data_IF_748183307869
#
_entry.id   IF_748183307869
#
_cell.length_a   1.000
_cell.length_b   1.000
_cell.length_c   1.000
_cell.angle_alpha   90.00
_cell.angle_beta   90.00
_cell.angle_gamma   90.00
#
_symmetry.space_group_name_H-M   'P 1'
#
loop_
_entity.id
_entity.type
_entity.pdbx_description
1 polymer ?
#
# COMPACT_ATOMS: atom_id res chain seq x y z
N UNK A 1 -55.59 -22.13 7.11
CA UNK A 1 -53.72 -21.50 6.86
C UNK A 1 -53.07 -20.77 7.93
N UNK A 2 -51.75 -22.06 7.97
CA UNK A 2 -51.04 -21.69 8.95
C UNK A 2 -49.53 -21.11 8.01
N UNK A 3 -49.39 -19.42 8.52
CA UNK A 3 -48.32 -18.66 8.63
C UNK A 3 -47.15 -19.28 9.02
N UNK A 4 -46.19 -20.02 8.93
CA UNK A 4 -44.64 -19.79 9.57
C UNK A 4 -43.69 -18.91 9.47
N UNK A 5 -43.61 -18.59 10.28
CA UNK A 5 -42.19 -17.45 10.23
C UNK A 5 -40.98 -18.46 10.37
N UNK A 6 -40.38 -17.94 9.26
CA UNK A 6 -39.18 -17.83 9.24
C UNK A 6 -37.94 -17.44 9.70
N UNK A 7 -37.76 -18.22 11.63
CA UNK A 7 -36.65 -17.26 11.91
C UNK A 7 -35.04 -17.65 11.40
N UNK A 8 -34.47 -16.38 10.54
CA UNK A 8 -33.43 -15.92 10.28
C UNK A 8 -32.35 -16.59 11.17
N UNK A 9 -31.72 -17.41 11.51
CA UNK A 9 -30.60 -17.26 12.63
C UNK A 9 -29.43 -16.65 12.23
N UNK A 10 -29.31 -15.19 12.29
CA UNK A 10 -28.35 -14.85 12.24
C UNK A 10 -26.90 -15.42 13.23
N UNK A 11 -26.22 -16.20 12.73
CA UNK A 11 -24.96 -16.50 13.41
C UNK A 11 -24.23 -15.27 13.33
N UNK A 12 -24.22 -15.11 15.10
CA UNK A 12 -23.12 -13.62 15.19
C UNK A 12 -21.72 -14.53 14.90
N UNK A 13 -21.23 -14.34 14.52
CA UNK A 13 -19.95 -15.10 14.42
C UNK A 13 -18.96 -14.40 15.73
N UNK A 14 -18.57 -15.19 16.72
CA UNK A 14 -17.85 -14.59 18.10
C UNK A 14 -16.59 -13.58 17.96
N UNK A 15 -17.23 -12.73 18.58
CA UNK A 15 -16.15 -11.11 18.15
C UNK A 15 -14.94 -12.22 18.81
N UNK A 16 -13.73 -12.19 18.36
CA UNK A 16 -12.51 -12.93 18.85
C UNK A 16 -11.74 -12.28 19.97
N UNK A 17 -11.01 -12.64 20.94
CA UNK A 17 -10.88 -11.95 21.84
C UNK A 17 -9.38 -12.12 21.64
N UNK A 18 -8.67 -11.37 22.70
CA UNK A 18 -6.96 -11.24 22.46
C UNK A 18 -6.55 -12.08 23.16
N UNK A 19 -7.13 -13.35 23.44
CA UNK A 19 -6.40 -14.60 24.22
C UNK A 19 -6.49 -15.36 22.81
N UNK A 20 -7.01 -15.51 21.55
CA UNK A 20 -6.83 -15.98 20.82
C UNK A 20 -5.39 -15.58 19.55
N UNK A 21 -5.06 -14.78 19.90
CA UNK A 21 -3.75 -14.07 19.17
C UNK A 21 -2.46 -13.49 20.06
N UNK A 22 -2.36 -15.16 21.30
CA UNK A 22 -1.54 -14.92 22.45
C UNK A 22 0.06 -15.07 21.91
N UNK A 23 0.37 -13.48 22.24
CA UNK A 23 2.20 -13.55 21.95
C UNK A 23 3.00 -14.34 23.07
N UNK A 24 3.54 -15.50 22.73
CA UNK A 24 4.26 -16.29 23.41
C UNK A 24 5.88 -15.90 22.91
N UNK A 25 6.68 -16.49 23.60
CA UNK A 25 8.29 -17.05 23.21
C UNK A 25 8.53 -17.91 22.17
N UNK A 26 9.27 -17.22 21.64
CA UNK A 26 9.66 -18.52 20.47
C UNK A 26 10.24 -19.67 20.79
N UNK A 27 9.68 -20.73 20.25
CA UNK A 27 9.84 -22.01 21.03
C UNK A 27 11.12 -22.45 20.44
N UNK A 28 12.52 -23.51 21.13
CA UNK A 28 13.58 -23.70 20.58
C UNK A 28 12.55 -24.90 19.21
N UNK A 29 11.74 -25.79 18.84
CA UNK A 29 10.95 -26.34 18.09
C UNK A 29 10.31 -25.43 16.94
N UNK A 30 9.78 -24.31 17.14
CA UNK A 30 9.72 -23.19 15.92
C UNK A 30 11.11 -22.37 15.65
N UNK A 31 12.15 -22.67 16.22
CA UNK A 31 13.18 -21.64 15.85
C UNK A 31 13.77 -23.05 14.72
N UNK A 32 14.21 -24.36 15.34
CA UNK A 32 14.66 -25.25 14.47
C UNK A 32 13.65 -25.40 13.12
N UNK A 33 12.87 -25.16 13.24
CA UNK A 33 11.59 -25.81 11.84
C UNK A 33 11.24 -24.68 10.98
N UNK A 34 11.78 -23.39 11.60
CA UNK A 34 11.66 -22.27 10.45
C UNK A 34 13.04 -21.48 10.49
N UNK A 35 13.90 -22.08 11.16
CA UNK A 35 15.48 -21.71 11.16
C UNK A 35 15.76 -20.29 11.39
N UNK A 36 14.85 -19.52 12.37
CA UNK A 36 15.17 -18.82 12.80
C UNK A 36 16.18 -18.75 13.90
N UNK A 37 16.78 -17.42 14.25
CA UNK A 37 17.88 -17.22 15.16
C UNK A 37 17.04 -16.72 16.45
N UNK A 38 17.62 -17.16 17.39
CA UNK A 38 16.97 -17.37 18.98
C UNK A 38 17.84 -16.31 19.39
N UNK A 39 18.93 -15.69 19.47
CA UNK A 39 19.38 -14.56 19.60
C UNK A 39 18.88 -13.45 19.16
N UNK A 40 18.26 -13.30 18.22
CA UNK A 40 17.27 -12.03 17.70
C UNK A 40 15.68 -12.15 17.88
N UNK A 41 15.48 -13.79 17.36
CA UNK A 41 13.68 -13.50 17.52
C UNK A 41 13.57 -13.96 18.93
N UNK A 42 12.41 -13.24 19.52
CA UNK A 42 12.13 -13.04 20.78
C UNK A 42 10.52 -13.74 21.33
N UNK A 43 9.89 -13.17 20.40
CA UNK A 43 8.32 -13.69 20.51
C UNK A 43 7.67 -14.26 19.41
N UNK A 44 6.60 -15.24 19.07
CA UNK A 44 5.73 -15.57 18.22
C UNK A 44 4.38 -15.76 18.79
N UNK A 45 3.59 -15.00 17.64
CA UNK A 45 2.44 -15.81 17.29
C UNK A 45 1.93 -16.37 16.13
N UNK A 46 0.73 -17.63 16.18
CA UNK A 46 0.68 -18.09 15.50
C UNK A 46 -0.81 -17.97 14.69
N UNK A 47 -1.37 -17.83 13.71
CA UNK A 47 -2.35 -17.83 13.28
C UNK A 47 -3.10 -18.57 11.62
N UNK A 48 -4.01 -18.79 11.71
CA UNK A 48 -4.26 -19.72 10.40
C UNK A 48 -3.03 -20.34 9.70
N UNK A 49 -1.96 -21.03 10.76
CA UNK A 49 -1.07 -21.33 9.89
C UNK A 49 0.18 -20.99 9.07
N UNK A 50 -0.17 -19.40 9.63
CA UNK A 50 1.36 -18.25 9.50
C UNK A 50 1.55 -18.19 10.74
N UNK A 51 3.07 -18.23 10.97
CA UNK A 51 3.81 -18.24 12.31
C UNK A 51 4.38 -16.59 12.18
N UNK A 52 3.58 -15.22 13.22
CA UNK A 52 4.26 -14.18 12.91
C UNK A 52 5.43 -14.18 14.02
N UNK A 53 6.91 -13.69 13.76
CA UNK A 53 7.56 -13.69 14.99
C UNK A 53 8.57 -12.30 14.58
N UNK A 54 9.19 -12.06 15.96
CA UNK A 54 9.81 -10.85 15.92
C UNK A 54 10.95 -10.63 17.14
N UNK A 55 11.54 -9.92 16.93
CA UNK A 55 12.56 -9.19 17.86
C UNK A 55 11.54 -8.93 19.35
N UNK A 56 12.57 -9.19 20.87
CA UNK A 56 11.82 -8.29 21.97
C UNK A 56 11.29 -6.89 21.55
N UNK A 57 11.46 -6.39 20.70
CA UNK A 57 11.15 -5.07 20.56
C UNK A 57 10.20 -4.79 19.93
N UNK A 58 9.74 -5.39 19.41
CA UNK A 58 7.90 -5.10 18.27
C UNK A 58 6.86 -5.37 19.93
N UNK A 59 6.12 -4.18 19.85
CA UNK A 59 5.11 -4.31 20.82
C UNK A 59 3.70 -5.78 20.49
N UNK A 60 3.65 -6.25 21.83
CA UNK A 60 2.70 -7.05 21.68
C UNK A 60 1.14 -6.63 20.87
N UNK A 61 0.84 -5.82 20.60
CA UNK A 61 -0.13 -4.94 20.03
C UNK A 61 -0.22 -5.31 18.65
N UNK A 62 0.69 -5.09 17.84
CA UNK A 62 1.66 -5.42 16.87
C UNK A 62 1.23 -6.25 16.19
N UNK A 63 1.81 -7.57 17.03
CA UNK A 63 1.54 -8.94 16.70
C UNK A 63 0.10 -9.17 16.80
N UNK A 64 -0.84 -8.66 17.61
CA UNK A 64 -2.38 -9.20 17.85
C UNK A 64 -3.39 -8.19 16.55
N UNK A 65 -3.12 -6.66 16.06
CA UNK A 65 -3.35 -6.71 14.74
C UNK A 65 -2.69 -7.56 13.69
N UNK A 66 -1.48 -7.50 13.97
CA UNK A 66 -1.04 -8.37 12.30
C UNK A 66 -2.06 -9.81 12.44
N UNK A 67 -2.14 -10.59 13.29
CA UNK A 67 -2.89 -11.57 13.45
C UNK A 67 -4.24 -11.52 12.88
N UNK A 68 -4.81 -10.63 13.27
CA UNK A 68 -6.37 -10.03 13.35
C UNK A 68 -6.63 -9.71 11.46
N UNK A 69 -5.14 -9.08 11.16
CA UNK A 69 -5.69 -9.20 9.88
C UNK A 69 -5.26 -10.34 9.14
N UNK A 70 -4.65 -11.23 9.56
CA UNK A 70 -4.48 -12.37 8.47
C UNK A 70 -5.52 -13.29 9.21
N UNK A 71 -6.00 -13.29 9.81
CA UNK A 71 -7.24 -13.76 10.43
C UNK A 71 -8.19 -14.03 9.04
N UNK A 72 -8.50 -12.34 9.47
CA UNK A 72 -9.70 -11.72 8.66
C UNK A 72 -9.52 -12.16 7.18
N UNK A 73 -8.52 -11.84 6.69
CA UNK A 73 -7.68 -12.19 5.07
C UNK A 73 -7.87 -13.86 4.79
N UNK A 74 -7.48 -14.43 5.68
CA UNK A 74 -7.57 -15.64 5.58
C UNK A 74 -9.12 -16.80 5.99
N UNK A 75 -10.01 -16.03 6.41
CA UNK A 75 -11.38 -15.87 6.53
C UNK A 75 -11.90 -15.66 4.99
N UNK A 76 -11.57 -14.77 4.48
CA UNK A 76 -12.28 -13.74 3.16
C UNK A 76 -11.88 -14.89 2.00
N UNK A 77 -11.00 -15.92 1.75
CA UNK A 77 -10.26 -16.85 1.04
C UNK A 77 -11.59 -17.78 1.10
N UNK A 78 -11.60 -18.91 -0.33
CA UNK A 78 -12.48 -20.00 -0.28
C UNK A 78 -11.58 -20.94 0.39
N UNK A 79 -12.47 -21.88 0.73
CA UNK A 79 -11.61 -23.29 1.52
C UNK A 79 -10.27 -23.66 1.46
N UNK A 80 -10.30 -24.20 0.48
CA UNK A 80 -9.66 -25.01 -0.66
C UNK A 80 -8.37 -23.96 -1.04
N UNK A 81 -8.60 -22.42 -0.98
CA UNK A 81 -7.00 -22.13 -1.06
C UNK A 81 -6.41 -21.20 0.10
N UNK A 82 -7.63 -21.48 1.51
CA UNK A 82 -6.85 -20.84 2.30
C UNK A 82 -6.09 -22.41 3.10
N UNK A 83 -6.76 -23.54 2.70
CA UNK A 83 -6.53 -25.11 3.07
C UNK A 83 -4.46 -24.47 2.47
N UNK A 84 -5.05 -24.77 1.03
CA UNK A 84 -3.74 -24.71 0.53
C UNK A 84 -2.22 -24.17 1.13
N UNK A 85 -2.91 -22.53 1.37
CA UNK A 85 -1.75 -21.47 2.44
C UNK A 85 -1.35 -22.23 3.67
N UNK A 86 -2.21 -22.73 4.25
CA UNK A 86 -2.32 -23.46 5.63
C UNK A 86 -0.69 -24.22 5.68
N UNK A 87 -0.90 -25.46 4.69
CA UNK A 87 0.00 -26.25 4.42
C UNK A 87 0.92 -25.74 4.29
N UNK A 88 1.34 -24.75 3.31
CA UNK A 88 2.79 -24.27 3.24
C UNK A 88 3.39 -23.59 4.53
N UNK A 89 2.85 -23.62 5.57
CA UNK A 89 2.91 -22.99 6.73
C UNK A 89 3.76 -21.44 6.38
N UNK A 90 3.14 -20.40 6.47
CA UNK A 90 3.82 -19.66 5.66
C UNK A 90 4.98 -18.67 6.86
N UNK A 91 5.90 -17.94 6.57
CA UNK A 91 6.49 -17.33 8.10
C UNK A 91 5.84 -15.76 7.81
N UNK A 92 6.17 -14.77 8.83
CA UNK A 92 5.91 -13.37 8.72
C UNK A 92 7.04 -12.95 9.69
N UNK A 93 7.99 -12.23 9.40
CA UNK A 93 8.67 -11.15 10.23
C UNK A 93 8.51 -9.94 10.38
N UNK A 94 7.89 -9.47 11.07
CA UNK A 94 7.49 -8.15 12.01
C UNK A 94 8.50 -7.20 11.94
N UNK A 95 9.34 -6.41 11.43
CA UNK A 95 10.06 -5.36 11.91
C UNK A 95 9.76 -4.29 12.20
N UNK A 96 10.84 -4.23 14.11
CA UNK A 96 10.12 -3.17 14.46
C UNK A 96 10.13 -1.79 14.25
N UNK A 97 9.46 -0.83 14.54
CA UNK A 97 9.35 0.43 14.26
C UNK A 97 10.99 1.21 14.49
N UNK A 98 11.56 0.80 15.45
CA UNK A 98 12.97 1.09 15.70
C UNK A 98 13.80 0.17 14.96
N UNK A 99 13.77 -0.52 14.27
CA UNK A 99 14.19 -1.83 13.65
C UNK A 99 14.91 -2.11 12.22
N UNK A 100 16.02 -1.81 11.91
CA UNK A 100 16.25 -1.78 10.15
C UNK A 100 16.48 -3.02 9.74
N UNK A 101 15.94 -3.19 8.71
CA UNK A 101 15.61 -4.86 7.73
C UNK A 101 16.75 -5.36 8.10
N UNK A 102 18.20 -4.89 7.76
CA UNK A 102 19.62 -5.63 7.85
C UNK A 102 19.78 -6.12 8.72
N UNK A 103 19.01 -5.44 10.17
CA UNK A 103 19.17 -6.48 11.43
C UNK A 103 18.82 -7.44 11.77
N UNK A 104 18.00 -7.99 11.06
CA UNK A 104 17.31 -9.01 10.93
C UNK A 104 17.92 -10.59 10.32
N UNK A 105 18.71 -11.35 11.17
CA UNK A 105 19.19 -12.08 10.80
C UNK A 105 19.46 -13.29 9.24
N UNK A 106 18.29 -12.63 8.36
CA UNK A 106 17.88 -13.48 7.43
C UNK A 106 18.33 -12.32 5.92
N UNK A 107 18.52 -11.42 6.22
CA UNK A 107 18.68 -10.18 6.05
C UNK A 107 19.67 -9.32 6.09
N UNK A 108 20.56 -9.64 7.33
CA UNK A 108 22.09 -8.98 6.82
C UNK A 108 22.92 -9.12 5.71
N UNK A 109 23.61 -7.87 5.21
CA UNK A 109 24.11 -7.65 4.46
C UNK A 109 25.44 -7.10 4.64
N UNK A 110 26.50 -6.97 3.23
CA UNK A 110 28.02 -5.71 3.44
C UNK A 110 27.91 -4.40 3.06
N UNK A 111 26.39 -3.98 2.74
CA UNK A 111 26.34 -2.77 2.10
C UNK A 111 26.82 -2.25 3.03
N UNK A 112 27.20 -0.81 2.84
CA UNK A 112 27.57 0.32 3.87
C UNK A 112 27.05 1.79 2.96
N UNK A 113 27.14 2.69 3.85
CA UNK A 113 26.83 4.34 3.88
C UNK A 113 25.37 4.45 2.96
N UNK A 114 25.21 4.66 1.65
CA UNK A 114 23.81 5.17 1.18
C UNK A 114 23.73 3.89 0.92
N UNK A 115 24.53 3.15 0.49
CA UNK A 115 23.49 1.77 -0.19
C UNK A 115 22.77 0.71 0.95
N UNK A 116 23.08 1.48 2.37
CA UNK A 116 22.61 0.40 3.47
C UNK A 116 21.51 1.08 3.91
N UNK A 117 21.41 2.32 3.42
CA UNK A 117 20.68 3.34 4.10
C UNK A 117 19.35 2.93 2.67
N UNK A 118 19.61 2.87 1.54
CA UNK A 118 18.46 2.78 0.76
C UNK A 118 18.01 1.27 0.82
N UNK A 119 19.17 0.35 0.91
CA UNK A 119 18.24 -1.02 1.03
C UNK A 119 17.50 -1.11 2.45
N UNK A 120 17.61 -0.49 3.33
CA UNK A 120 16.65 -0.66 4.99
C UNK A 120 15.66 0.46 4.27
N UNK A 121 15.84 1.56 3.48
CA UNK A 121 14.88 1.84 3.57
C UNK A 121 13.63 1.48 2.35
N UNK A 122 14.16 0.67 1.29
CA UNK A 122 12.46 0.29 0.39
C UNK A 122 12.86 -1.42 0.78
N UNK A 123 13.57 -1.96 1.97
CA UNK A 123 12.77 -2.69 2.40
C UNK A 123 12.07 -2.87 3.46
N UNK A 124 11.04 -2.75 3.16
CA UNK A 124 10.20 -2.51 5.05
C UNK A 124 8.84 -3.10 5.04
N UNK A 125 8.57 -3.43 3.49
CA UNK A 125 7.24 -4.41 3.11
C UNK A 125 8.17 -5.22 1.92
N UNK A 126 8.08 -6.69 1.85
CA UNK A 126 7.89 -7.51 0.50
C UNK A 126 7.77 -8.98 1.26
N UNK A 127 7.43 -9.64 -0.04
CA UNK A 127 7.41 -11.23 0.19
C UNK A 127 8.87 -11.84 -0.33
N UNK A 128 9.33 -12.71 0.32
CA UNK A 128 10.33 -13.17 -0.31
C UNK A 128 10.53 -14.99 0.20
N UNK A 129 11.49 -15.53 0.40
CA UNK A 129 11.62 -17.19 0.49
C UNK A 129 12.50 -17.16 1.87
N UNK A 130 12.49 -18.08 2.61
CA UNK A 130 13.28 -18.50 3.68
C UNK A 130 13.73 -19.68 2.94
N UNK A 131 14.88 -20.29 2.70
CA UNK A 131 14.92 -21.90 1.74
C UNK A 131 13.40 -22.18 1.27
N UNK A 132 12.73 -22.67 1.45
CA UNK A 132 11.26 -23.22 0.58
C UNK A 132 9.82 -22.48 1.05
N UNK A 133 10.20 -21.80 2.12
CA UNK A 133 9.10 -21.53 2.52
C UNK A 133 8.59 -19.90 2.41
N UNK A 134 7.19 -19.77 2.30
CA UNK A 134 7.31 -18.32 1.73
C UNK A 134 7.01 -17.44 2.98
N UNK A 135 7.60 -16.30 2.70
CA UNK A 135 8.31 -15.45 3.97
C UNK A 135 7.62 -14.16 3.61
N UNK A 136 6.49 -13.43 4.40
CA UNK A 136 6.34 -12.41 4.42
C UNK A 136 7.17 -11.28 5.10
N UNK A 137 7.33 -10.20 4.93
CA UNK A 137 8.23 -9.44 5.99
C UNK A 137 7.79 -7.70 5.74
N UNK A 138 7.34 -7.09 6.76
CA UNK A 138 6.62 -5.63 6.92
C UNK A 138 7.15 -5.34 8.00
N UNK A 139 6.44 -4.13 8.36
CA UNK A 139 7.56 -3.57 9.41
C UNK A 139 6.45 -3.13 10.16
N UNK A 140 6.72 -2.77 11.53
CA UNK A 140 5.27 -2.61 12.96
C UNK A 140 4.48 -1.04 13.15
N UNK A 141 5.43 0.21 11.94
CA UNK A 141 4.59 1.47 11.65
C UNK A 141 4.12 1.40 10.70
N UNK A 142 4.24 0.36 9.56
CA UNK A 142 3.23 0.25 8.74
C UNK A 142 1.70 -0.58 9.09
N UNK A 143 2.06 -1.75 10.08
CA UNK A 143 0.89 -2.24 10.27
C UNK A 143 -0.04 -1.55 11.21
N UNK A 144 0.72 -0.89 12.27
CA UNK A 144 0.34 0.01 13.38
C UNK A 144 -0.50 1.40 12.67
N UNK A 145 -0.08 1.76 11.15
CA UNK A 145 -0.43 3.18 10.63
C UNK A 145 0.44 3.76 12.16
N UNK A 146 1.48 3.55 12.29
CA UNK A 146 2.57 5.01 13.03
C UNK A 146 2.76 6.19 12.42
N UNK A 147 2.52 7.55 13.08
CA UNK A 147 3.39 8.50 12.16
C UNK A 147 4.65 8.49 11.91
N UNK A 148 5.11 8.64 10.17
CA UNK A 148 5.97 8.16 9.75
C UNK A 148 6.36 6.72 8.88
N UNK A 149 5.47 5.57 9.46
CA UNK A 149 4.76 4.64 8.62
C UNK A 149 3.72 4.95 7.74
N UNK A 150 3.77 3.66 6.16
CA UNK A 150 2.75 3.99 5.45
C UNK A 150 1.22 4.01 5.80
N UNK A 151 0.78 4.81 5.54
CA UNK A 151 -0.83 5.42 6.45
C UNK A 151 -1.77 5.42 5.01
N UNK A 152 -1.11 5.68 3.78
CA UNK A 152 -2.15 4.99 2.16
C UNK A 152 -2.41 4.25 1.98
N UNK A 153 -1.74 2.80 2.42
CA UNK A 153 -2.42 1.98 1.82
C UNK A 153 -2.09 0.78 3.52
N UNK A 154 -2.91 -0.72 3.10
CA UNK A 154 -1.91 -1.63 4.10
C UNK A 154 -1.19 -2.58 3.38
N UNK A 155 0.41 -1.92 3.60
CA UNK A 155 1.50 -2.96 2.91
C UNK A 155 1.32 -4.25 3.11
N UNK A 156 0.57 -4.80 4.30
CA UNK A 156 0.40 -6.74 5.04
C UNK A 156 -0.50 -6.98 4.08
N UNK A 157 -1.91 -6.07 3.56
CA UNK A 157 -2.79 -6.80 2.55
C UNK A 157 -2.16 -7.00 1.16
N UNK A 158 -1.28 -6.17 0.66
CA UNK A 158 -0.41 -6.62 -0.73
C UNK A 158 0.22 -7.35 -0.45
N UNK A 159 1.13 -7.34 0.33
CA UNK A 159 2.17 -8.60 0.67
C UNK A 159 1.36 -10.45 0.78
N UNK A 160 0.18 -10.04 1.45
CA UNK A 160 -0.78 -11.12 1.89
C UNK A 160 -1.31 -11.42 0.34
N UNK A 161 -1.65 -10.63 -0.39
CA UNK A 161 -2.18 -11.03 -1.96
C UNK A 161 -0.78 -11.60 -2.92
N UNK A 162 0.52 -11.62 -2.21
CA UNK A 162 1.65 -12.59 -3.21
C UNK A 162 1.53 -13.82 -2.40
N UNK A 163 1.27 -13.63 -0.93
CA UNK A 163 1.25 -15.02 -0.60
C UNK A 163 0.07 -16.15 -1.15
N UNK A 164 -1.32 -15.48 -1.27
CA UNK A 164 -2.41 -15.97 -1.82
C UNK A 164 -2.10 -16.48 -3.27
N UNK A 165 -1.45 -15.59 -4.38
CA UNK A 165 -0.99 -16.10 -5.53
C UNK A 165 0.60 -17.36 -5.52
N UNK A 166 1.12 -17.05 -4.41
CA UNK A 166 2.21 -18.03 -4.89
C UNK A 166 2.49 -19.35 -4.13
N UNK A 167 1.24 -19.15 -3.09
CA UNK A 167 0.67 -20.21 -1.94
C UNK A 167 -0.95 -20.84 -2.66
N UNK A 168 -1.28 -20.41 -2.64
CA UNK A 168 -2.74 -20.31 -2.29
C UNK A 168 -3.36 -20.71 -4.22
N UNK A 169 -2.91 -20.44 -5.07
CA UNK A 169 -3.21 -20.56 -6.62
C UNK A 169 -3.03 -22.09 -6.99
N UNK A 170 -3.91 -23.01 -7.79
CA UNK A 170 -3.62 -23.94 -8.18
C UNK A 170 -2.87 -23.57 -9.56
N UNK A 171 -2.89 -24.56 -10.54
CA UNK A 171 -2.55 -24.24 -11.97
C UNK A 171 -3.54 -23.46 -12.70
N UNK A 172 -5.14 -23.70 -12.56
CA UNK A 172 -5.99 -22.90 -12.82
C UNK A 172 -6.63 -21.37 -12.42
N UNK A 173 -6.08 -21.15 -11.71
CA UNK A 173 -6.22 -19.72 -11.05
C UNK A 173 -4.55 -19.33 -11.85
N UNK A 174 -3.68 -20.12 -11.75
CA UNK A 174 -2.51 -19.15 -12.37
C UNK A 174 -2.48 -19.21 -13.97
N UNK A 175 -3.24 -20.02 -14.60
CA UNK A 175 -3.58 -19.60 -16.04
C UNK A 175 -4.86 -18.35 -16.24
N UNK A 176 -5.48 -18.36 -15.40
CA UNK A 176 -6.65 -17.28 -14.67
C UNK A 176 -5.89 -16.22 -14.81
N UNK A 177 -5.25 -15.83 -13.74
CA UNK A 177 -4.17 -14.58 -13.36
C UNK A 177 -3.67 -13.69 -15.04
N UNK A 178 -2.92 -15.02 -15.86
CA UNK A 178 -1.93 -14.74 -16.85
C UNK A 178 -3.05 -14.23 -17.99
N UNK A 179 -3.99 -14.99 -17.98
CA UNK A 179 -4.81 -14.37 -19.35
C UNK A 179 -5.84 -13.24 -18.78
N UNK A 180 -5.64 -12.93 -17.92
CA UNK A 180 -6.71 -11.38 -17.15
C UNK A 180 -5.35 -10.10 -17.15
N UNK A 181 -4.47 -11.04 -16.79
CA UNK A 181 -3.27 -9.97 -16.95
C UNK A 181 -2.36 -9.69 -18.33
N UNK A 182 -2.78 -10.33 -19.22
CA UNK A 182 -2.62 -10.00 -20.77
C UNK A 182 -3.91 -9.31 -21.55
N UNK A 183 -4.97 -9.70 -20.90
CA UNK A 183 -5.82 -8.75 -20.94
C UNK A 183 -5.84 -7.17 -20.45
N UNK A 184 -5.24 -7.24 -19.51
CA UNK A 184 -4.79 -5.40 -19.00
C UNK A 184 -3.67 -4.77 -20.19
N UNK A 185 -2.78 -5.63 -20.54
CA UNK A 185 -1.50 -5.68 -21.35
C UNK A 185 -2.15 -5.34 -22.67
N UNK A 186 -3.19 -5.66 -23.21
CA UNK A 186 -4.04 -5.45 -24.91
C UNK A 186 -4.75 -4.43 -24.69
N UNK A 187 -5.76 -4.24 -23.32
CA UNK A 187 -6.68 -2.99 -23.35
C UNK A 187 -6.07 -1.94 -22.72
N UNK A 188 -4.96 -1.69 -22.38
CA UNK A 188 -4.26 -0.39 -21.68
C UNK A 188 -5.06 -0.27 -20.30
N UNK A 189 -5.48 -0.88 -19.78
CA UNK A 189 -6.49 -0.57 -18.34
C UNK A 189 -5.14 -0.57 -17.57
N UNK A 190 -5.17 0.14 -16.05
CA UNK A 190 -4.49 0.43 -15.51
C UNK A 190 -3.07 0.81 -16.59
N UNK A 191 -2.65 1.56 -17.63
CA UNK A 191 -1.76 2.25 -17.98
C UNK A 191 -2.31 4.05 -18.02
N UNK A 192 -3.38 4.34 -17.63
CA UNK A 192 -3.60 5.59 -16.88
C UNK A 192 -3.05 6.50 -15.54
N UNK A 193 -2.30 5.82 -15.22
CA UNK A 193 -1.56 6.55 -14.59
C UNK A 193 -1.30 8.14 -14.52
N UNK A 194 -1.48 8.92 -15.00
CA UNK A 194 -2.18 10.41 -14.59
C UNK A 194 -1.88 10.70 -12.94
N UNK A 195 -1.52 9.69 -12.31
CA UNK A 195 -1.87 9.66 -11.14
C UNK A 195 -0.84 10.78 -9.82
N UNK A 196 0.03 11.08 -10.92
CA UNK A 196 1.15 12.54 -10.12
C UNK A 196 0.50 13.81 -10.79
N UNK A 197 -0.28 14.38 -11.05
CA UNK A 197 -0.82 15.53 -10.99
C UNK A 197 -0.63 16.16 -10.26
N UNK A 198 0.56 17.72 -10.83
CA UNK A 198 1.01 18.94 -9.90
C UNK A 198 0.34 20.05 -10.07
N UNK A 199 0.39 20.85 -9.07
CA UNK A 199 -0.12 22.11 -9.55
C UNK A 199 1.03 22.93 -9.60
N UNK A 200 1.69 23.63 -10.57
CA UNK A 200 2.78 24.75 -10.54
C UNK A 200 1.95 25.81 -10.60
N UNK A 201 2.94 26.77 -9.82
CA UNK A 201 2.36 28.12 -9.65
C UNK A 201 3.39 28.97 -10.32
N UNK A 202 3.00 29.93 -11.55
CA UNK A 202 3.37 30.94 -12.07
C UNK A 202 3.65 32.28 -11.73
N UNK A 203 4.93 32.52 -11.48
CA UNK A 203 4.98 33.51 -10.47
C UNK A 203 5.15 34.81 -11.14
N UNK A 204 5.22 34.89 -12.54
CA UNK A 204 4.79 35.89 -13.25
C UNK A 204 3.55 36.73 -13.20
N UNK A 205 3.70 37.98 -13.13
CA UNK A 205 1.88 38.69 -13.13
C UNK A 205 2.09 38.84 -15.06
N UNK A 206 2.95 39.28 -15.60
CA UNK A 206 2.22 39.17 -16.79
C UNK A 206 2.55 38.59 -17.53
N UNK A 207 2.06 37.64 -18.74
CA UNK A 207 2.02 36.55 -19.64
C UNK A 207 3.41 36.67 -19.94
N UNK A 208 3.56 34.92 -19.84
CA UNK A 208 4.70 33.88 -19.97
C UNK A 208 4.52 33.17 -20.82
N UNK A 209 5.65 32.54 -21.95
CA UNK A 209 5.20 31.52 -22.45
C UNK A 209 5.38 30.13 -21.41
N UNK A 210 4.00 29.60 -21.39
CA UNK A 210 4.11 28.19 -20.90
C UNK A 210 5.61 27.37 -20.83
N UNK A 211 5.72 26.86 -22.61
CA UNK A 211 7.01 26.29 -22.61
C UNK A 211 7.82 26.63 -21.95
N UNK A 212 8.29 28.27 -21.91
CA UNK A 212 9.14 28.36 -21.21
C UNK A 212 9.19 28.18 -19.52
N UNK A 213 8.35 28.58 -18.99
CA UNK A 213 8.34 28.16 -17.45
C UNK A 213 7.93 26.71 -17.16
N UNK A 214 7.92 25.60 -18.61
CA UNK A 214 8.22 24.06 -18.15
C UNK A 214 9.89 23.73 -18.81
N UNK A 215 10.42 24.68 -19.27
CA UNK A 215 12.02 23.94 -19.24
C UNK A 215 12.31 24.77 -18.17
N UNK A 216 12.25 25.43 -17.39
CA UNK A 216 12.25 26.04 -16.08
C UNK A 216 12.28 25.20 -15.12
N UNK A 217 10.84 24.70 -14.89
CA UNK A 217 10.44 23.72 -13.94
C UNK A 217 11.03 22.28 -14.12
N UNK A 218 11.46 22.11 -15.67
CA UNK A 218 11.85 20.92 -15.51
C UNK A 218 13.44 20.68 -16.66
N UNK A 219 14.30 21.41 -16.09
CA UNK A 219 15.66 21.85 -16.91
C UNK A 219 16.77 20.75 -17.35
N UNK A 220 16.24 19.31 -17.11
CA UNK A 220 16.94 18.07 -17.53
C UNK A 220 16.01 17.26 -18.78
N UNK A 221 14.89 17.55 -19.02
CA UNK A 221 14.44 17.49 -20.10
C UNK A 221 14.09 17.63 -21.45
N UNK A 222 14.14 17.12 -22.02
CA UNK A 222 14.06 17.62 -24.01
C UNK A 222 13.36 18.74 -24.09
N UNK A 223 13.50 19.64 -24.89
CA UNK A 223 11.97 20.42 -25.66
C UNK A 223 10.88 19.40 -26.33
N UNK A 224 11.60 18.50 -27.23
CA UNK A 224 10.69 17.62 -27.76
C UNK A 224 9.45 17.08 -26.90
N UNK A 225 9.93 16.61 -25.66
CA UNK A 225 9.64 15.45 -24.26
C UNK A 225 8.42 16.92 -24.04
N UNK A 226 8.76 17.90 -23.64
CA UNK A 226 7.62 19.22 -23.11
C UNK A 226 7.20 19.33 -24.15
N UNK A 227 7.11 19.69 -25.38
CA UNK A 227 6.38 19.58 -26.27
C UNK A 227 4.89 18.41 -26.59
N UNK A 228 5.73 17.18 -26.82
CA UNK A 228 5.00 15.96 -26.53
C UNK A 228 4.09 15.69 -25.59
N UNK A 229 4.27 16.24 -24.32
CA UNK A 229 3.43 16.26 -23.31
C UNK A 229 2.23 17.28 -23.05
N UNK A 230 2.41 18.56 -23.63
CA UNK A 230 1.65 19.30 -24.60
C UNK A 230 0.45 19.01 -25.27
N UNK A 231 1.12 18.23 -26.10
CA UNK A 231 0.21 17.34 -27.44
C UNK A 231 -1.11 16.36 -27.21
N UNK A 232 0.14 16.10 -25.99
CA UNK A 232 -1.20 14.38 -25.08
C UNK A 232 -2.02 14.81 -24.03
N UNK A 233 -1.57 16.08 -24.19
CA UNK A 233 -2.48 16.96 -23.15
C UNK A 233 -1.96 16.55 -21.27
N UNK A 234 -1.26 15.73 -20.83
CA UNK A 234 -0.59 15.79 -19.65
C UNK A 234 -0.18 17.26 -19.05
N UNK A 235 -0.52 18.20 -19.51
CA UNK A 235 -0.31 19.81 -19.46
C UNK A 235 -2.01 20.39 -19.00
N UNK A 236 -2.40 20.88 -18.70
CA UNK A 236 -3.84 21.69 -18.47
C UNK A 236 -3.26 22.86 -17.92
N UNK A 237 -4.20 23.75 -18.26
CA UNK A 237 -4.26 25.08 -17.83
C UNK A 237 -5.47 25.31 -17.44
N UNK A 238 -5.86 25.35 -16.56
CA UNK A 238 -7.04 25.98 -15.76
C UNK A 238 -8.07 24.65 -16.13
N UNK A 239 -7.74 23.43 -16.25
CA UNK A 239 -8.35 22.67 -16.10
C UNK A 239 -8.70 21.77 -17.88
N UNK A 240 -8.08 23.12 -18.86
CA UNK A 240 -8.02 22.72 -20.14
C UNK A 240 -6.91 22.82 -20.97
N UNK A 241 -6.55 21.42 -21.91
CA UNK A 241 -5.78 21.14 -22.80
C UNK A 241 -4.97 22.38 -22.89
N UNK A 242 -3.34 22.21 -22.68
CA UNK A 242 -2.58 23.51 -23.20
C UNK A 242 -1.87 23.05 -24.14
N UNK A 243 -1.33 24.10 -24.81
CA UNK A 243 -0.49 23.75 -26.05
C UNK A 243 0.80 24.56 -26.13
N UNK A 244 1.72 24.43 -26.92
CA UNK A 244 3.44 25.69 -26.47
C UNK A 244 3.07 26.77 -27.34
N UNK A 245 1.83 27.47 -27.49
CA UNK A 245 1.44 28.72 -27.41
C UNK A 245 0.71 29.16 -26.59
N UNK A 246 0.44 28.81 -25.60
CA UNK A 246 -0.41 29.32 -24.08
C UNK A 246 0.32 30.11 -23.59
N UNK A 247 -0.44 30.56 -22.94
CA UNK A 247 0.69 32.49 -22.00
C UNK A 247 -0.12 31.58 -20.37
N UNK A 248 0.59 31.88 -19.58
CA UNK A 248 0.08 31.88 -18.24
C UNK A 248 0.84 32.51 -17.82
N UNK A 249 0.04 32.98 -16.53
CA UNK A 249 0.20 34.25 -15.22
C UNK A 249 0.07 33.82 -13.85
N UNK A 250 0.50 34.49 -13.19
CA UNK A 250 0.27 33.86 -11.33
C UNK A 250 -1.08 33.67 -11.55
N UNK A 251 -2.16 33.90 -12.15
CA UNK A 251 -3.66 33.53 -11.51
C UNK A 251 -4.18 32.35 -12.33
N UNK A 252 -3.01 31.69 -13.26
CA UNK A 252 -3.30 30.49 -13.72
C UNK A 252 -2.88 29.27 -12.91
N UNK A 253 -4.02 28.15 -12.79
CA UNK A 253 -4.39 26.72 -12.47
C UNK A 253 -2.87 25.85 -13.45
N UNK A 254 -1.59 25.70 -13.57
CA UNK A 254 -1.38 24.98 -14.42
C UNK A 254 -0.88 23.32 -13.91
N UNK A 255 -1.62 22.43 -14.21
CA UNK A 255 -1.83 21.30 -13.54
C UNK A 255 -0.72 20.44 -14.87
N UNK A 256 -0.02 19.66 -13.76
CA UNK A 256 1.09 18.44 -14.84
C UNK A 256 0.89 17.62 -14.50
N UNK A 257 0.67 16.13 -15.53
CA UNK A 257 0.78 15.16 -15.07
C UNK A 257 1.71 14.50 -16.15
N UNK A 258 2.80 15.31 -16.52
CA UNK A 258 4.18 14.69 -17.32
C UNK A 258 5.31 14.28 -16.13
N UNK A 259 6.37 13.49 -16.61
CA UNK A 259 7.06 13.00 -15.79
C UNK A 259 7.15 12.37 -14.85
N UNK A 260 5.82 11.40 -14.79
CA UNK A 260 5.59 10.42 -13.64
C UNK A 260 5.47 8.98 -15.14
N UNK A 261 5.52 7.56 -14.56
CA UNK A 261 5.31 6.19 -14.94
C UNK A 261 4.06 6.79 -15.59
N UNK A 262 3.42 6.82 -16.88
CA UNK A 262 2.36 6.16 -17.26
C UNK A 262 1.46 4.84 -16.87
N UNK A 263 2.00 4.17 -16.31
CA UNK A 263 1.65 2.92 -15.59
C UNK A 263 1.41 2.96 -14.39
N UNK A 264 0.02 2.55 -13.72
CA UNK A 264 -0.20 2.17 -12.37
C UNK A 264 0.73 0.68 -12.14
N UNK A 265 1.23 0.52 -10.68
CA UNK A 265 2.26 -0.12 -10.69
C UNK A 265 1.21 -1.95 -11.00
N UNK A 266 -0.18 -1.95 -11.00
CA UNK A 266 -0.90 -3.16 -10.78
C UNK A 266 -0.53 -3.50 -12.93
N UNK A 267 0.03 -2.50 -13.28
CA UNK A 267 0.84 -2.86 -15.02
C UNK A 267 2.43 -3.27 -15.25
N UNK A 268 2.51 -3.24 -14.34
CA UNK A 268 4.18 -3.67 -13.73
C UNK A 268 4.91 -5.21 -14.24
N UNK A 269 3.97 -5.89 -13.29
CA UNK A 269 3.57 -7.56 -13.74
C UNK A 269 2.76 -8.45 -13.48
N UNK A 270 2.35 -9.65 -13.56
CA UNK A 270 0.99 -10.58 -13.36
C UNK A 270 1.17 -10.22 -11.94
N UNK A 271 2.21 -10.54 -11.01
CA UNK A 271 2.17 -10.73 -9.41
C UNK A 271 1.93 -9.37 -9.18
N UNK A 272 2.33 -8.40 -9.20
CA UNK A 272 1.46 -6.67 -8.44
C UNK A 272 0.70 -6.59 -9.16
N UNK A 273 -0.05 -6.78 -10.37
CA UNK A 273 -1.08 -6.60 -10.72
C UNK A 273 -2.37 -7.41 -9.64
N UNK A 274 -1.98 -8.77 -9.11
CA UNK A 274 -2.94 -8.88 -8.47
C UNK A 274 -2.98 -8.76 -7.10
N UNK A 275 -1.85 -8.50 -6.38
CA UNK A 275 -1.92 -7.43 -5.21
C UNK A 275 -2.33 -6.22 -5.31
N UNK A 276 -2.34 -5.35 -6.25
CA UNK A 276 -2.65 -4.34 -6.40
C UNK A 276 -4.71 -4.43 -6.52
N UNK A 277 -5.10 -5.57 -7.31
CA UNK A 277 -6.65 -5.82 -7.38
C UNK A 277 -7.30 -6.30 -6.13
N UNK A 278 -6.30 -7.15 -5.39
CA UNK A 278 -6.31 -7.77 -3.87
C UNK A 278 -6.92 -6.52 -3.10
N UNK A 279 -5.85 -5.35 -2.75
CA UNK A 279 -5.85 -4.57 -2.16
C UNK A 279 -6.86 -3.66 -2.34
N UNK A 280 -7.62 -3.47 -3.37
CA UNK A 280 -8.48 -3.06 -4.49
C UNK A 280 -10.05 -3.48 -3.64
N UNK A 281 -9.85 -4.74 -3.38
CA UNK A 281 -11.05 -5.65 -2.78
C UNK A 281 -11.27 -5.40 -1.76
N UNK A 282 -10.10 -5.10 -0.91
CA UNK A 282 -10.23 -5.23 0.58
C UNK A 282 -10.57 -3.35 1.04
N UNK A 283 -10.57 -2.54 -0.06
CA UNK A 283 -10.56 -0.93 0.11
C UNK A 283 -9.43 -0.18 0.64
N UNK A 284 -8.16 -1.05 0.20
CA UNK A 284 -6.84 -0.34 1.27
C UNK A 284 -5.58 -0.45 0.01
N UNK A 285 -5.88 0.05 -1.45
CA UNK A 285 -4.75 0.60 -2.02
C UNK A 285 -4.40 1.90 -1.75
N UNK A 286 -3.20 2.38 -2.41
CA UNK A 286 -2.76 3.75 -2.70
C UNK A 286 -3.83 4.31 -4.19
N UNK A 287 -3.77 5.47 -3.70
CA UNK A 287 -5.11 6.16 -4.99
C UNK A 287 -4.13 7.44 -4.96
N UNK A 288 -3.82 7.92 -6.61
CA UNK A 288 -3.95 9.55 -7.17
C UNK A 288 -2.22 9.87 -6.75
N UNK A 289 -1.72 8.67 -6.94
CA UNK A 289 -0.07 9.24 -6.44
C UNK A 289 1.45 8.82 -7.77
N UNK A 290 2.58 8.24 -7.72
CA UNK A 290 3.30 8.47 -8.75
C UNK A 290 3.07 6.83 -9.43
N UNK A 291 2.22 6.11 -8.44
CA UNK A 291 2.20 4.75 -9.42
C UNK A 291 0.81 3.86 -9.40
N UNK A 292 -0.34 4.94 -8.86
CA UNK A 292 -1.44 4.68 -8.84
C UNK A 292 -2.37 5.81 -8.70
N UNK A 293 -3.87 4.89 -9.98
CA UNK A 293 -4.70 5.54 -10.44
C UNK A 293 -5.05 5.95 -9.30
N UNK A 294 -6.83 6.27 -9.92
CA UNK A 294 -8.20 6.58 -8.78
C UNK A 294 -8.83 5.45 -8.70
N UNK A 295 -8.09 4.17 -8.61
CA UNK A 295 -8.84 2.92 -8.85
C UNK A 295 -7.78 1.90 -6.78
N UNK A 296 -8.69 2.26 -5.75
CA UNK A 296 -8.79 2.44 -4.41
C UNK A 296 -9.14 0.79 -4.31
N UNK A 297 -10.84 1.02 -4.26
CA UNK A 297 -11.79 0.43 -3.73
C UNK A 297 -12.56 -0.90 -4.46
N UNK A 298 -13.49 -1.50 -3.89
CA UNK A 298 -13.92 -2.57 -4.41
C UNK A 298 -15.13 -2.39 -5.89
N UNK A 299 -15.83 -1.55 -5.17
CA UNK A 299 -16.91 -0.44 -6.11
C UNK A 299 -16.55 0.12 -6.99
N UNK A 300 -15.10 0.53 -7.39
CA UNK A 300 -14.49 1.15 -8.17
C UNK A 300 -13.67 0.11 -9.41
N UNK A 301 -12.78 -0.53 -8.50
CA UNK A 301 -12.05 -1.61 -9.21
C UNK A 301 -13.62 -2.55 -10.11
N UNK A 302 -14.97 -2.78 -9.50
CA UNK A 302 -16.10 -3.57 -10.88
C UNK A 302 -15.92 -2.80 -11.67
N UNK A 303 -16.46 -1.66 -11.87
CA UNK A 303 -16.64 -0.69 -12.83
C UNK A 303 -15.64 -0.74 -14.05
N UNK A 304 -14.05 -0.62 -13.42
CA UNK A 304 -12.79 -0.44 -13.78
C UNK A 304 -12.25 -1.37 -14.74
N UNK A 305 -12.20 -2.78 -14.12
CA UNK A 305 -11.59 -3.63 -14.10
C UNK A 305 -12.71 -5.08 -13.83
N UNK A 306 -13.73 -5.32 -14.94
CA UNK A 306 -14.71 -6.20 -14.54
C UNK A 306 -13.67 -7.70 -14.12
N UNK A 307 -12.76 -8.14 -14.95
CA UNK A 307 -12.18 -9.35 -15.58
C UNK A 307 -11.46 -9.55 -14.18
N UNK A 308 -10.08 -8.28 -13.43
CA UNK A 308 -9.88 -8.75 -12.36
C UNK A 308 -10.61 -8.29 -11.44
N UNK A 309 -12.03 -7.94 -10.58
CA UNK A 309 -12.83 -8.12 -10.10
C UNK A 309 -13.39 -9.32 -10.04
N UNK A 310 -13.77 -9.59 -11.27
CA UNK A 310 -13.84 -11.29 -11.11
C UNK A 310 -13.17 -12.26 -10.77
N UNK A 311 -12.03 -12.04 -10.74
CA UNK A 311 -10.93 -12.98 -10.71
C UNK A 311 -10.88 -13.05 -9.16
N UNK A 312 -11.11 -12.13 -8.19
CA UNK A 312 -11.47 -11.49 -6.91
C UNK A 312 -12.80 -11.54 -6.22
N UNK A 313 -13.45 -11.88 -6.56
CA UNK A 313 -14.64 -12.73 -6.35
C UNK A 313 -14.16 -14.42 -6.48
N UNK A 314 -14.12 -14.44 -7.14
CA UNK A 314 -13.70 -16.18 -7.52
C UNK A 314 -12.90 -16.80 -6.36
N UNK A 315 -11.55 -15.93 -5.93
CA UNK A 315 -10.76 -16.06 -4.70
C UNK A 315 -11.10 -16.32 -3.37
N UNK A 316 -11.93 -15.15 -3.44
CA UNK A 316 -11.94 -14.22 -2.07
C UNK A 316 -13.78 -14.59 -1.52
N UNK A 317 -14.59 -14.41 -2.72
CA UNK A 317 -16.13 -14.22 -2.57
C UNK A 317 -16.11 -12.67 -2.27
N UNK A 318 -17.11 -12.50 -1.85
CA UNK A 318 -17.95 -11.12 -1.34
C UNK A 318 -17.87 -10.92 -0.37
N UNK A 319 -16.62 -10.96 1.29
CA UNK A 319 -16.15 -10.67 2.39
C UNK A 319 -16.79 -9.41 2.84
N UNK A 320 -17.70 -9.37 3.79
CA UNK A 320 -17.94 -8.06 4.47
C UNK A 320 -16.84 -7.55 4.86
N UNK A 321 -15.82 -7.76 5.59
CA UNK A 321 -14.44 -6.95 5.97
C UNK A 321 -13.89 -6.62 5.24
N UNK A 322 -13.63 -5.04 5.38
CA UNK A 322 -13.14 -3.89 4.36
C UNK A 322 -11.60 -3.82 5.89
N UNK A 323 -10.47 -3.56 5.15
CA UNK A 323 -9.25 -2.88 5.85
C UNK A 323 -9.94 -0.98 6.50
N UNK A 324 -10.00 -1.69 7.48
CA UNK A 324 -10.50 -0.05 8.06
C UNK A 324 -8.75 0.20 9.29
N UNK A 325 -8.44 1.03 9.10
CA UNK A 325 -7.21 1.44 9.85
C UNK A 325 -7.35 1.11 11.26
N UNK A 326 -5.87 0.60 12.36
CA UNK A 326 -6.33 0.23 13.32
C UNK A 326 -6.20 1.75 14.88
N UNK A 327 -5.75 2.67 14.02
CA UNK A 327 -6.15 3.87 14.56
C UNK A 327 -7.72 4.00 14.80
N UNK A 328 -8.55 3.59 14.04
CA UNK A 328 -9.99 3.95 13.68
C UNK A 328 -10.72 3.26 14.82
N UNK A 329 -9.82 1.98 15.09
CA UNK A 329 -10.40 1.04 15.60
C UNK A 329 -9.75 0.67 17.32
N UNK A 330 -9.20 1.29 17.66
CA UNK A 330 -8.36 1.15 18.98
C UNK A 330 -9.27 0.85 20.04
N UNK A 331 -10.54 0.40 19.89
CA UNK A 331 -11.45 0.16 20.81
C UNK A 331 -11.77 -1.37 20.73
N UNK A 332 -10.99 -2.14 19.59
CA UNK A 332 -11.41 -3.48 18.95
C UNK A 332 -10.54 -4.26 20.52
N UNK A 333 -11.02 -5.37 20.41
CA UNK A 333 -10.68 -6.40 22.02
C UNK A 333 -9.07 -6.60 21.36
N UNK A 334 -8.74 -7.14 20.53
CA UNK A 334 -7.22 -7.22 19.56
C UNK A 334 -6.54 -6.04 20.01
N UNK A 335 -6.86 -4.94 20.07
CA UNK A 335 -6.29 -3.57 20.30
C UNK A 335 -6.32 -3.65 21.58
N UNK A 336 -6.63 -3.85 22.66
CA UNK A 336 -6.56 -3.46 23.49
C UNK A 336 -5.56 -2.76 24.51
N UNK A 337 -5.82 -1.66 25.29
CA UNK A 337 -4.68 -1.18 25.77
C UNK A 337 -4.08 0.02 24.49
N UNK A 338 -4.20 -0.08 23.35
CA UNK A 338 -3.43 0.64 21.69
C UNK A 338 -4.35 1.96 22.38
N UNK A 339 -3.39 3.06 22.40
CA UNK A 339 -3.98 4.37 21.99
C UNK A 339 -3.00 4.77 21.14
N UNK A 340 -3.87 5.53 20.18
CA UNK A 340 -3.12 6.05 18.47
C UNK A 340 -2.30 7.36 19.26
N UNK A 341 -2.68 8.07 20.01
CA UNK A 341 -2.42 9.30 20.54
C UNK A 341 -0.92 8.88 21.47
N UNK A 342 -0.71 8.13 21.89
CA UNK A 342 0.60 7.70 22.31
C UNK A 342 1.43 6.99 21.62
N UNK A 343 0.88 6.36 20.65
CA UNK A 343 1.75 5.24 19.36
C UNK A 343 2.81 6.42 19.27
N UNK A 344 4.34 5.05 19.01
CA UNK A 344 5.61 5.65 19.18
C UNK A 344 5.07 6.11 17.42
N UNK A 345 6.22 7.35 17.20
CA UNK A 345 6.51 7.69 15.80
C UNK A 345 7.78 7.05 15.71
N UNK A 346 7.47 7.34 14.32
CA UNK A 346 8.66 6.35 13.58
C UNK A 346 10.15 8.35 13.28
N UNK A 347 10.48 8.25 15.01
CA UNK A 347 11.35 9.63 14.65
C UNK A 347 12.55 8.90 13.51
N UNK A 348 12.72 9.28 12.32
CA UNK A 348 13.72 9.39 11.27
C UNK A 348 14.94 8.41 11.85
N UNK A 349 14.61 6.84 11.48
CA UNK A 349 16.17 6.55 11.60
C UNK A 349 16.71 7.41 10.83
N UNK A 350 17.77 7.95 11.18
CA UNK A 350 18.48 9.00 9.96
C UNK A 350 18.84 8.70 8.92
N UNK A 351 19.09 7.24 9.12
CA UNK A 351 19.63 6.32 7.53
C UNK A 351 18.38 6.24 6.80
N UNK A 352 17.30 6.00 7.33
CA UNK A 352 16.18 5.77 6.26
C UNK A 352 15.66 7.46 5.69
N UNK A 353 16.05 8.34 6.22
CA UNK A 353 15.46 9.62 5.76
C UNK A 353 16.36 10.21 4.74
N UNK A 354 17.28 10.16 4.91
CA UNK A 354 18.44 10.57 3.78
C UNK A 354 18.71 9.71 2.68
N UNK A 355 18.48 8.28 3.05
CA UNK A 355 18.05 7.63 1.90
C UNK A 355 17.08 7.94 1.12
N UNK A 356 15.85 7.81 1.68
CA UNK A 356 14.46 8.81 1.24
C UNK A 356 14.88 9.87 0.26
N UNK A 357 15.36 10.76 1.06
CA UNK A 357 16.17 12.42 0.62
C UNK A 357 16.94 11.73 -1.00
N UNK A 358 17.94 11.32 -0.96
CA UNK A 358 18.65 11.21 -1.95
C UNK A 358 18.41 10.20 -3.34
N UNK A 359 17.30 9.09 -2.59
CA UNK A 359 17.00 8.44 -3.73
C UNK A 359 15.78 8.47 -4.06
N UNK A 360 14.89 8.63 -3.74
CA UNK A 360 13.74 9.36 -3.53
C UNK A 360 13.82 10.91 -4.45
N UNK A 361 14.55 11.95 -4.27
CA UNK A 361 14.65 13.36 -5.35
C UNK A 361 15.31 12.46 -6.65
N UNK A 362 16.39 11.64 -6.38
CA UNK A 362 16.71 11.08 -7.90
C UNK A 362 15.41 10.55 -8.69
N UNK A 363 14.73 9.36 -8.24
CA UNK A 363 13.87 8.60 -8.60
C UNK A 363 12.53 8.67 -8.88
N UNK A 364 11.94 9.71 -7.90
CA UNK A 364 10.22 10.93 -7.71
C UNK A 364 10.89 12.25 -8.18
N UNK A 365 12.09 12.42 -7.61
CA UNK A 365 12.46 13.92 -7.55
C UNK A 365 11.13 14.95 -7.03
N UNK A 366 10.86 14.10 -6.04
CA UNK A 366 9.99 15.26 -4.66
C UNK A 366 9.01 15.40 -5.16
N UNK A 367 8.35 14.87 -6.02
CA UNK A 367 6.98 14.76 -6.46
C UNK A 367 6.09 14.76 -5.46
N UNK A 368 6.28 13.99 -4.95
CA UNK A 368 4.62 13.46 -4.16
C UNK A 368 5.01 13.54 -2.79
N UNK A 369 5.88 13.23 -2.34
CA UNK A 369 6.30 13.45 -0.32
C UNK A 369 6.15 15.01 0.05
N UNK A 370 7.05 15.78 -1.28
CA UNK A 370 6.45 17.56 -1.05
C UNK A 370 5.41 17.84 -1.39
N UNK A 371 4.48 17.21 -1.93
CA UNK A 371 3.13 16.91 -2.78
C UNK A 371 2.12 17.01 -1.45
N UNK A 372 1.86 15.97 -1.04
CA UNK A 372 1.78 15.63 0.26
C UNK A 372 1.83 16.40 1.28
N UNK A 373 3.30 16.97 1.75
CA UNK A 373 3.44 17.71 2.32
C UNK A 373 3.20 19.31 2.32
N UNK A 374 2.81 19.72 1.14
CA UNK A 374 2.60 20.87 0.92
C UNK A 374 0.89 21.01 0.87
N UNK A 375 0.29 20.30 0.80
CA UNK A 375 -0.87 19.71 0.64
C UNK A 375 -1.66 19.99 -0.73
N UNK A 376 -0.42 20.12 -1.57
CA UNK A 376 -0.97 20.91 -3.22
C UNK A 376 -1.52 19.37 -3.91
N UNK A 377 -1.67 18.14 -3.21
CA UNK A 377 -2.07 16.73 -3.68
C UNK A 377 -2.77 16.45 -2.31
N UNK A 378 -4.35 16.21 -2.73
CA UNK A 378 -5.18 15.39 -1.51
C UNK A 378 -4.34 13.63 -0.94
N UNK A 379 -3.80 13.88 -0.18
CA UNK A 379 -3.75 12.53 0.80
C UNK A 379 -4.74 11.69 0.72
N UNK A 380 -5.03 10.30 -0.41
CA UNK A 380 -5.97 9.55 -0.27
C UNK A 380 -7.13 9.45 0.87
N UNK A 381 -6.06 9.76 2.13
CA UNK A 381 -7.32 9.60 3.32
C UNK A 381 -7.48 11.08 3.98
N UNK A 382 -6.87 12.18 3.39
CA UNK A 382 -7.67 13.43 3.49
C UNK A 382 -8.88 13.68 2.54
N UNK A 383 -9.98 13.77 2.88
CA UNK A 383 -10.69 14.60 2.06
C UNK A 383 -10.19 16.10 1.98
N UNK A 384 -10.66 16.52 0.56
CA UNK A 384 -9.96 18.03 0.71
C UNK A 384 -11.40 18.58 1.14
N UNK A 385 -11.37 18.66 2.34
CA UNK A 385 -13.22 19.36 3.36
C UNK A 385 -12.54 20.83 3.11
N UNK A 386 -11.30 21.36 1.96
CA UNK A 386 -11.68 22.93 1.62
C UNK A 386 -11.94 23.16 0.11
N UNK A 387 -12.91 23.64 -0.05
CA UNK A 387 -13.39 24.37 -1.26
C UNK A 387 -12.34 24.78 -1.88
N UNK A 388 -11.04 25.29 -1.77
CA UNK A 388 -10.13 26.22 -2.50
C UNK A 388 -10.50 27.55 -2.38
N UNK A 389 -11.78 27.82 -1.62
CA UNK A 389 -11.91 30.04 -1.95
C UNK A 389 -12.55 30.08 0.02
N UNK A 390 -13.42 29.14 0.94
CA UNK A 390 -13.82 29.47 1.81
C UNK A 390 -13.94 28.16 2.68
N UNK A 391 -14.18 28.64 3.84
CA UNK A 391 -14.61 27.76 4.66
C UNK A 391 -16.21 26.73 4.69
N UNK A 392 -16.34 26.64 3.74
CA UNK A 392 -17.87 26.73 4.03
C UNK A 392 -18.41 25.10 2.98
N UNK A 393 -18.87 24.48 4.66
CA UNK A 393 -18.87 23.31 4.49
C UNK A 393 -18.42 22.34 5.43
N UNK A 394 -17.15 23.39 6.29
CA UNK A 394 -16.26 22.92 7.67
C UNK A 394 -17.81 22.98 8.74
N UNK A 395 -18.07 21.73 9.30
CA UNK A 395 -18.37 22.85 10.81
C UNK A 395 -17.06 22.02 11.50
N UNK A 396 -17.24 23.43 12.13
CA UNK A 396 -16.55 22.92 13.52
C UNK A 396 -17.41 22.88 14.93
N UNK A 397 -17.16 21.62 15.31
CA UNK A 397 -17.56 21.19 16.51
C UNK A 397 -16.78 21.45 17.91
#
# INVERSE_FOLDING_TARGET
MKTGILIASLLALPLMTAAEFAVKPLTEAQAREYKLDTGFYKKATAVQGILIVTSGRVADVAHHETAYQFDMLMRSLKPEIAERIRKKRVLCLLIGHNELTSQLPQFATDKIGKELDFYNWRRRGFLTRIGTRSTVVFAEEDVMEYEGGMRLESILVHEFGHVVHGAGFDEALQKRLTATFENVAKTGIWNDGRAAQRFRRVTSKKPVSLLAELKQWFPKESPELLKRALNEGDILVNGKKANAQVKVTRTDKVLIAFGGPKRCYASRNRAEYWAEIYQCWFNTNRTMDHDHNHIHTRAQLIKYDPMGAKLCEDVLGKPDWRFVSPRERAGQAHLKNYDPAKAPKVEDLPHIKVAANDYYDEYWKVFWQRLYDKHEVPSPHTRSLFNGKDLTGWKVD
#
